data_IF_289671127679
#
_entry.id   IF_289671127679
#
_cell.length_a   1.000
_cell.length_b   1.000
_cell.length_c   1.000
_cell.angle_alpha   90.00
_cell.angle_beta   90.00
_cell.angle_gamma   90.00
#
_symmetry.space_group_name_H-M   'P 1'
#
loop_
_entity.id
_entity.type
_entity.pdbx_description
1 polymer ?
#
# COMPACT_ATOMS: atom_id res chain seq x y z
N UNK A 1 -10.76 -44.82 -40.26
CA UNK A 1 -10.33 -44.93 -38.72
C UNK A 1 -9.38 -44.26 -38.51
N UNK A 2 -8.72 -43.64 -36.98
CA UNK A 2 -7.99 -43.21 -36.27
C UNK A 2 -7.57 -44.43 -35.23
N UNK A 3 -6.58 -45.21 -35.27
CA UNK A 3 -6.11 -46.18 -33.89
C UNK A 3 -6.13 -45.38 -32.64
N UNK A 4 -7.55 -45.85 -31.75
CA UNK A 4 -7.19 -45.46 -30.52
C UNK A 4 -6.69 -45.60 -29.45
N UNK A 5 -5.42 -44.94 -29.14
CA UNK A 5 -4.44 -44.99 -27.95
C UNK A 5 -4.67 -45.76 -27.23
N UNK A 6 -3.73 -47.00 -26.68
CA UNK A 6 -3.75 -47.97 -25.76
C UNK A 6 -4.19 -47.12 -24.52
N UNK A 7 -4.57 -47.69 -23.21
CA UNK A 7 -5.23 -47.21 -21.88
C UNK A 7 -3.97 -47.03 -21.03
N UNK A 8 -2.49 -47.45 -21.00
CA UNK A 8 -1.53 -46.50 -20.42
C UNK A 8 -0.84 -45.57 -21.15
N UNK A 9 -1.40 -45.43 -22.71
CA UNK A 9 -0.93 -43.84 -23.03
C UNK A 9 -1.87 -43.25 -22.31
N UNK A 10 -3.02 -43.03 -22.30
CA UNK A 10 -4.01 -42.41 -21.86
C UNK A 10 -4.30 -42.02 -20.72
N UNK A 11 -3.67 -42.94 -19.40
CA UNK A 11 -3.20 -42.68 -18.38
C UNK A 11 -2.17 -41.75 -18.07
N UNK A 12 -0.90 -42.16 -19.03
CA UNK A 12 0.10 -41.32 -18.46
C UNK A 12 -0.23 -40.09 -19.46
N UNK A 13 -0.65 -39.36 -20.16
CA UNK A 13 -1.08 -38.22 -20.83
C UNK A 13 -2.04 -37.46 -19.98
N UNK A 14 -2.90 -37.84 -19.16
CA UNK A 14 -3.84 -37.53 -18.20
C UNK A 14 -2.95 -37.23 -16.91
N UNK A 15 -1.87 -37.96 -16.40
CA UNK A 15 -1.00 -37.38 -15.38
C UNK A 15 -0.08 -36.42 -15.75
N UNK A 16 0.17 -36.17 -17.10
CA UNK A 16 1.30 -35.35 -17.18
C UNK A 16 0.58 -34.11 -17.32
N UNK A 17 -0.84 -33.87 -17.79
CA UNK A 17 -1.38 -32.98 -18.16
C UNK A 17 -1.98 -32.39 -16.31
N UNK A 18 -2.20 -32.92 -15.53
CA UNK A 18 -2.55 -32.38 -14.42
C UNK A 18 -1.36 -31.81 -13.74
N UNK A 19 -0.15 -32.38 -13.44
CA UNK A 19 1.36 -32.24 -13.29
C UNK A 19 1.49 -30.73 -14.15
N UNK A 20 1.20 -30.37 -15.20
CA UNK A 20 1.38 -29.53 -15.84
C UNK A 20 0.43 -28.07 -15.35
N UNK A 21 -0.58 -28.55 -15.33
CA UNK A 21 -1.85 -27.41 -14.62
C UNK A 21 -1.45 -27.30 -13.34
N UNK A 22 -1.16 -28.36 -12.33
CA UNK A 22 -0.55 -27.84 -10.74
C UNK A 22 0.80 -26.84 -10.86
N UNK A 23 1.63 -27.01 -11.72
CA UNK A 23 2.60 -26.39 -11.82
C UNK A 23 2.37 -25.09 -12.41
N UNK A 24 1.50 -24.52 -13.39
CA UNK A 24 1.08 -23.47 -13.41
C UNK A 24 0.25 -22.60 -13.07
N UNK A 25 -0.58 -23.31 -11.83
CA UNK A 25 -1.59 -22.66 -10.77
C UNK A 25 -0.25 -22.58 -9.86
N UNK A 26 0.35 -23.52 -9.63
CA UNK A 26 1.60 -22.58 -8.57
C UNK A 26 2.29 -21.53 -8.90
N UNK A 27 2.67 -21.76 -10.01
CA UNK A 27 3.14 -20.23 -10.73
C UNK A 27 2.33 -19.16 -10.69
N UNK A 28 1.54 -19.08 -11.05
CA UNK A 28 0.28 -18.10 -10.82
C UNK A 28 0.13 -17.71 -9.33
N UNK A 29 0.37 -18.85 -8.19
CA UNK A 29 0.10 -17.97 -7.34
C UNK A 29 1.56 -17.57 -6.66
N UNK A 30 2.24 -18.33 -7.23
CA UNK A 30 3.53 -17.66 -6.68
C UNK A 30 4.04 -16.11 -7.25
N UNK A 31 3.47 -15.73 -8.26
CA UNK A 31 3.86 -14.84 -8.90
C UNK A 31 2.75 -13.67 -8.64
N UNK A 32 1.61 -14.22 -8.18
CA UNK A 32 0.84 -13.22 -7.69
C UNK A 32 0.74 -13.10 -6.04
N UNK A 33 1.52 -13.92 -5.38
CA UNK A 33 1.98 -14.02 -3.86
C UNK A 33 3.19 -12.95 -3.41
N UNK A 34 4.22 -12.91 -4.68
CA UNK A 34 5.40 -11.87 -4.83
C UNK A 34 4.82 -10.55 -5.10
N UNK A 35 3.98 -10.11 -5.11
CA UNK A 35 3.98 -8.62 -5.39
C UNK A 35 4.02 -7.60 -4.30
N UNK A 36 4.73 -7.83 -3.92
CA UNK A 36 5.11 -6.38 -3.06
C UNK A 36 4.37 -5.12 -3.16
N UNK A 37 3.61 -4.63 -2.78
CA UNK A 37 2.94 -3.58 -2.79
C UNK A 37 3.72 -1.91 -3.27
N UNK A 38 3.62 -2.28 -4.44
CA UNK A 38 4.51 -0.59 -5.06
C UNK A 38 3.46 0.60 -4.83
N UNK A 39 4.66 1.35 -3.99
CA UNK A 39 4.06 2.69 -4.06
C UNK A 39 4.19 3.84 -5.60
N UNK A 40 3.25 3.52 -6.44
CA UNK A 40 4.28 3.97 -7.52
C UNK A 40 2.92 5.39 -8.12
N UNK A 41 3.22 6.50 -7.53
CA UNK A 41 2.33 7.67 -8.12
C UNK A 41 2.63 8.09 -9.30
N UNK A 42 3.15 7.51 -10.27
CA UNK A 42 3.05 7.86 -11.90
C UNK A 42 1.83 6.94 -12.49
N UNK A 43 1.22 5.83 -11.44
CA UNK A 43 0.25 5.08 -11.90
C UNK A 43 -0.95 5.62 -11.77
N UNK A 44 -1.36 5.99 -13.06
CA UNK A 44 -2.78 6.43 -12.89
C UNK A 44 -4.15 5.90 -12.11
N UNK A 45 -4.26 4.07 -12.21
CA UNK A 45 -5.22 3.41 -12.08
C UNK A 45 -5.09 3.65 -10.31
N UNK A 46 -4.07 3.08 -10.07
CA UNK A 46 -3.60 3.06 -8.32
C UNK A 46 -3.52 4.66 -8.00
N UNK A 47 -3.82 5.54 -8.55
CA UNK A 47 -3.64 6.93 -8.03
C UNK A 47 -4.89 7.25 -7.53
N UNK A 48 -6.05 7.03 -9.03
CA UNK A 48 -7.41 7.17 -8.64
C UNK A 48 -8.13 6.33 -7.73
N UNK A 49 -7.41 4.67 -7.70
CA UNK A 49 -8.01 4.10 -6.34
C UNK A 49 -7.51 4.35 -5.13
N UNK A 50 -6.33 4.95 -4.99
CA UNK A 50 -5.80 5.68 -3.62
C UNK A 50 -6.97 6.77 -2.84
N UNK A 51 -6.53 7.89 -3.79
CA UNK A 51 -7.65 8.90 -4.04
C UNK A 51 -9.09 8.35 -3.22
N UNK A 52 -10.04 7.52 -3.73
CA UNK A 52 -11.45 6.78 -3.26
C UNK A 52 -10.68 6.37 -1.94
N UNK A 53 -10.07 5.88 -1.37
CA UNK A 53 -9.73 4.98 -0.38
C UNK A 53 -9.36 6.03 0.71
N UNK A 54 -8.58 7.08 0.00
CA UNK A 54 -8.28 8.11 1.35
C UNK A 54 -9.50 9.41 1.36
N UNK A 55 -10.01 9.36 0.33
CA UNK A 55 -11.26 10.25 0.83
C UNK A 55 -12.76 9.37 1.75
N UNK A 56 -12.73 7.84 1.57
CA UNK A 56 -13.28 7.28 2.39
C UNK A 56 -12.68 7.47 3.66
N UNK A 57 -11.14 6.89 3.87
CA UNK A 57 -10.66 6.10 5.23
C UNK A 57 -9.85 7.41 6.04
N UNK A 58 -9.40 8.36 5.70
CA UNK A 58 -8.47 9.13 5.65
C UNK A 58 -8.72 11.05 5.61
N UNK A 59 -9.58 11.42 4.82
CA UNK A 59 -9.53 13.14 4.83
C UNK A 59 -10.41 13.71 5.56
N UNK A 60 -11.26 12.86 6.35
CA UNK A 60 -12.24 13.07 7.42
C UNK A 60 -11.00 14.01 8.55
N UNK A 61 -10.12 13.54 8.91
CA UNK A 61 -8.73 14.05 9.61
C UNK A 61 -7.84 14.44 9.17
N UNK A 62 -7.39 14.41 8.04
CA UNK A 62 -6.45 14.60 7.19
C UNK A 62 -6.67 15.84 5.96
N UNK A 63 -8.19 15.83 6.24
CA UNK A 63 -8.37 16.82 5.48
C UNK A 63 -8.62 16.26 3.75
N UNK A 64 -9.20 16.98 2.86
CA UNK A 64 -9.99 16.26 2.07
C UNK A 64 -8.98 16.86 0.17
N UNK A 65 -8.27 18.01 1.14
CA UNK A 65 -7.06 18.72 -0.16
C UNK A 65 -5.77 18.16 0.45
N UNK A 66 -5.52 17.57 1.43
CA UNK A 66 -4.30 16.61 2.51
C UNK A 66 -4.04 17.91 3.33
N UNK A 67 -4.56 18.69 3.49
CA UNK A 67 -4.05 20.20 3.90
C UNK A 67 -3.76 19.52 5.92
N UNK A 68 -4.61 18.74 6.53
CA UNK A 68 -4.39 18.21 7.74
C UNK A 68 -5.56 19.12 8.33
N UNK A 69 -5.24 19.16 9.60
CA UNK A 69 -5.67 20.05 10.63
C UNK A 69 -4.84 20.91 11.68
N UNK A 70 -5.37 22.43 11.64
CA UNK A 70 -5.02 23.63 12.43
C UNK A 70 -4.28 23.39 13.40
N UNK A 71 -2.84 24.05 13.44
CA UNK A 71 -1.66 23.79 14.39
C UNK A 71 -1.12 22.76 14.68
N UNK A 72 -1.12 21.68 13.73
CA UNK A 72 -0.70 20.19 13.93
C UNK A 72 0.53 19.90 14.69
N UNK A 73 1.49 20.97 14.94
CA UNK A 73 2.53 20.86 15.12
C UNK A 73 2.08 21.34 16.79
N UNK A 74 1.11 21.46 17.28
CA UNK A 74 0.57 21.84 19.09
C UNK A 74 0.20 20.98 19.48
N UNK A 75 0.25 19.88 20.66
CA UNK A 75 -0.24 18.84 21.22
C UNK A 75 -1.64 19.54 21.95
N UNK A 76 -2.44 18.76 21.99
CA UNK A 76 -3.91 19.24 22.02
C UNK A 76 -4.12 19.27 24.04
N UNK A 77 -4.88 19.75 24.87
CA UNK A 77 -4.86 19.36 26.33
C UNK A 77 -5.00 18.15 26.77
N UNK A 78 -5.40 17.19 25.94
CA UNK A 78 -5.25 15.89 26.09
C UNK A 78 -3.88 14.77 25.12
N UNK A 79 -2.64 15.55 25.61
CA UNK A 79 -1.35 15.06 25.03
C UNK A 79 -1.22 14.60 23.35
N UNK A 80 -2.66 14.98 22.31
CA UNK A 80 -2.95 14.35 21.41
C UNK A 80 -2.09 15.52 20.35
N UNK A 81 -1.35 15.28 19.14
CA UNK A 81 -1.24 15.68 18.08
C UNK A 81 -2.40 15.33 16.98
N UNK A 82 -2.95 16.83 16.35
CA UNK A 82 -4.07 16.99 15.82
C UNK A 82 -3.42 16.05 14.10
N UNK A 83 -4.20 16.01 13.23
CA UNK A 83 -3.93 15.73 12.37
C UNK A 83 -2.53 16.15 11.07
N UNK A 84 -1.84 15.87 11.08
CA UNK A 84 -0.86 16.58 10.03
C UNK A 84 -1.33 16.43 8.57
N UNK A 85 -0.87 17.92 7.73
CA UNK A 85 -1.05 17.75 6.64
C UNK A 85 0.05 16.40 5.77
N UNK A 86 -0.51 16.16 4.53
CA UNK A 86 -0.12 15.10 3.72
C UNK A 86 0.66 15.51 2.56
N UNK A 87 0.57 16.59 1.90
CA UNK A 87 0.38 17.78 1.25
C UNK A 87 2.26 18.29 1.58
N UNK A 88 2.75 19.03 0.62
CA UNK A 88 4.31 19.60 1.03
C UNK A 88 4.35 20.76 2.05
N UNK A 89 3.39 21.08 2.90
CA UNK A 89 3.76 21.58 4.27
C UNK A 89 2.93 20.83 5.28
N UNK A 90 3.16 19.59 5.02
CA UNK A 90 3.44 18.86 5.80
C UNK A 90 4.91 18.16 5.79
N UNK A 91 5.15 16.71 6.77
CA UNK A 91 6.28 16.08 6.63
C UNK A 91 6.14 14.60 6.43
N UNK A 92 5.06 14.05 5.90
CA UNK A 92 5.00 12.72 5.30
C UNK A 92 6.05 12.59 4.30
N UNK A 93 6.35 13.90 3.39
CA UNK A 93 7.49 12.97 2.43
C UNK A 93 9.22 13.01 3.23
N UNK A 94 9.19 13.17 4.34
CA UNK A 94 10.36 13.23 5.47
C UNK A 94 10.69 11.85 6.10
N UNK A 95 9.77 10.75 5.43
CA UNK A 95 9.29 9.18 6.02
C UNK A 95 9.40 8.19 4.57
N UNK A 96 10.39 7.00 5.06
CA UNK A 96 10.08 6.02 4.33
C UNK A 96 9.12 6.00 3.88
N UNK A 97 8.82 5.00 2.40
CA UNK A 97 7.76 4.54 1.88
C UNK A 97 7.39 3.14 3.39
N UNK A 98 8.34 2.52 3.54
CA UNK A 98 8.33 1.17 4.88
C UNK A 98 7.88 1.76 5.63
N UNK A 99 8.12 3.08 6.47
CA UNK A 99 7.59 3.58 7.41
C UNK A 99 6.34 4.27 7.37
N UNK A 100 5.95 4.86 6.77
CA UNK A 100 4.63 5.65 6.28
C UNK A 100 3.91 3.80 5.79
N UNK A 101 3.96 2.84 5.06
CA UNK A 101 3.02 1.78 5.16
C UNK A 101 2.83 1.22 6.62
N UNK A 102 4.35 0.67 7.59
CA UNK A 102 3.79 0.63 9.00
C UNK A 102 3.15 1.28 10.11
N UNK A 103 3.16 2.70 9.58
CA UNK A 103 2.38 3.73 10.63
C UNK A 103 0.71 3.47 10.29
N UNK A 104 0.51 3.21 9.06
CA UNK A 104 -0.58 3.53 8.06
C UNK A 104 -1.19 1.91 8.81
N UNK A 105 -0.62 0.83 8.99
CA UNK A 105 -0.99 -0.57 9.32
C UNK A 105 -1.20 -0.69 10.42
N UNK A 106 -0.47 0.02 11.46
CA UNK A 106 -0.51 -0.36 13.19
C UNK A 106 -0.90 0.51 13.83
N UNK A 107 -1.04 1.61 13.08
CA UNK A 107 -1.53 3.24 13.95
C UNK A 107 -0.58 3.46 15.09
N UNK A 108 -1.43 3.50 16.71
CA UNK A 108 -0.68 3.84 17.72
C UNK A 108 0.30 3.00 18.04
N UNK A 109 0.42 1.43 17.99
CA UNK A 109 1.47 0.38 17.63
C UNK A 109 2.37 0.47 17.15
N UNK A 110 2.52 1.64 16.07
CA UNK A 110 3.74 1.62 15.29
C UNK A 110 4.86 2.62 15.94
N UNK A 111 4.06 3.27 17.10
CA UNK A 111 5.00 4.64 17.77
C UNK A 111 5.57 4.09 19.12
N UNK A 112 6.71 4.78 19.25
CA UNK A 112 7.21 3.91 20.99
C UNK A 112 5.82 4.33 22.21
N UNK A 113 6.56 3.27 23.01
CA UNK A 113 5.19 3.55 24.36
C UNK A 113 5.21 4.84 24.76
N UNK A 114 3.88 5.29 24.96
CA UNK A 114 3.78 6.75 25.79
C UNK A 114 2.99 7.56 24.26
N UNK A 115 3.60 7.28 23.24
CA UNK A 115 3.11 7.89 21.79
C UNK A 115 1.33 8.20 21.95
N UNK A 116 0.82 9.29 22.22
CA UNK A 116 -0.85 9.19 21.85
C UNK A 116 -1.09 9.86 20.84
N UNK A 117 -1.74 9.28 20.00
CA UNK A 117 -2.38 9.90 18.81
C UNK A 117 -3.74 9.24 18.64
N UNK A 118 -4.61 9.93 18.11
CA UNK A 118 -5.97 9.40 17.27
C UNK A 118 -5.96 8.47 15.72
N UNK A 119 -4.84 8.42 14.99
CA UNK A 119 -4.78 7.79 14.35
C UNK A 119 -5.25 5.81 14.09
N UNK A 120 -6.02 5.81 13.63
CA UNK A 120 -6.42 3.97 13.68
C UNK A 120 -5.49 3.26 12.88
N UNK A 121 -5.50 2.01 13.45
CA UNK A 121 -4.60 0.81 12.69
C UNK A 121 -5.60 0.23 11.80
N UNK A 122 -5.25 0.58 10.51
CA UNK A 122 -5.71 0.35 9.25
C UNK A 122 -5.71 -1.43 8.45
N UNK A 123 -4.91 -2.16 9.46
CA UNK A 123 -4.41 -3.19 8.68
C UNK A 123 -5.11 -4.07 8.98
N UNK A 124 -6.61 -3.83 9.62
CA UNK A 124 -7.45 -4.96 9.45
C UNK A 124 -8.63 -4.51 8.58
N UNK A 125 -8.43 -3.80 7.60
CA UNK A 125 -9.63 -3.38 7.19
C UNK A 125 -9.32 -2.64 5.77
N UNK A 126 -8.54 -2.07 5.59
CA UNK A 126 -7.23 -2.18 4.25
C UNK A 126 -6.05 -3.14 3.99
N UNK A 127 -6.38 -3.77 2.53
CA UNK A 127 -4.83 -4.52 2.17
C UNK A 127 -3.92 -3.43 2.00
N UNK A 128 -2.43 -4.18 2.16
CA UNK A 128 -1.80 -3.94 1.76
C UNK A 128 -1.37 -2.90 0.14
N UNK A 129 -2.21 -3.48 -0.53
CA UNK A 129 -2.30 -2.69 -1.80
C UNK A 129 -2.88 -2.04 -1.63
N UNK A 130 -4.49 -1.18 -0.99
CA UNK A 130 -5.34 -0.24 -0.62
C UNK A 130 -4.23 0.75 0.06
N UNK A 131 -3.75 0.43 0.94
CA UNK A 131 -2.37 1.21 1.75
C UNK A 131 -1.56 1.97 0.87
N UNK A 132 -0.90 0.88 -0.03
CA UNK A 132 0.14 1.33 -1.03
C UNK A 132 -0.41 2.50 -2.45
N UNK A 133 -1.37 2.09 -2.39
CA UNK A 133 -2.65 3.12 -3.26
C UNK A 133 -3.00 4.22 -2.74
N UNK A 134 -2.95 4.45 -1.78
CA UNK A 134 -3.24 5.90 -0.56
C UNK A 134 -1.98 6.53 -0.85
N UNK A 135 -0.87 5.73 -0.77
CA UNK A 135 0.25 6.57 -0.81
C UNK A 135 0.62 7.06 -2.04
N UNK A 136 0.66 6.30 -2.83
CA UNK A 136 0.31 6.25 -4.19
C UNK A 136 -0.39 8.15 -4.82
N UNK A 137 -1.49 8.38 -4.33
CA UNK A 137 -2.42 8.66 -3.97
C UNK A 137 -1.79 10.53 -3.64
N UNK A 138 -1.30 10.31 -2.22
CA UNK A 138 -0.38 11.61 -1.32
C UNK A 138 0.35 11.74 -2.21
N UNK A 139 1.60 10.64 -2.30
CA UNK A 139 2.67 11.01 -3.52
C UNK A 139 2.64 11.67 -4.62
N UNK A 140 1.71 11.55 -5.22
CA UNK A 140 0.85 12.31 -6.67
C UNK A 140 0.77 13.54 -6.57
N UNK A 141 0.42 13.66 -5.74
CA UNK A 141 0.02 15.56 -5.31
C UNK A 141 0.94 16.32 -5.12
N UNK A 142 2.00 15.76 -4.69
CA UNK A 142 3.67 16.37 -4.27
C UNK A 142 4.18 17.29 -5.15
N UNK A 143 4.73 18.36 -5.56
CA UNK A 143 5.94 18.97 -6.40
C UNK A 143 6.84 17.99 -6.74
N UNK A 144 7.29 18.14 -8.02
CA UNK A 144 7.86 17.32 -8.71
C UNK A 144 9.52 17.21 -8.03
N UNK A 145 9.93 18.34 -7.16
CA UNK A 145 11.09 18.56 -6.38
C UNK A 145 11.41 17.89 -5.08
N UNK A 146 9.93 17.78 -4.42
CA UNK A 146 9.92 17.15 -2.96
C UNK A 146 9.59 15.66 -3.31
N UNK A 147 8.86 15.04 -4.33
CA UNK A 147 8.87 13.65 -5.08
C UNK A 147 10.40 12.81 -5.19
N UNK A 148 10.89 13.82 -5.82
CA UNK A 148 12.55 13.33 -6.49
C UNK A 148 13.27 12.99 -5.09
N UNK A 149 13.37 14.00 -4.15
CA UNK A 149 13.72 13.75 -2.48
C UNK A 149 13.79 12.53 -2.14
N UNK A 150 12.33 12.29 -1.74
CA UNK A 150 11.30 11.17 -1.37
C UNK A 150 11.93 10.39 -1.83
N UNK A 151 11.84 9.54 -3.41
CA UNK A 151 12.38 8.62 -3.89
C UNK A 151 13.86 8.30 -3.66
N UNK A 152 14.36 9.15 -3.70
CA UNK A 152 16.19 9.33 -3.60
C UNK A 152 16.56 8.87 -1.91
N UNK A 153 15.91 9.38 -0.71
CA UNK A 153 15.94 8.54 0.60
C UNK A 153 15.24 7.24 0.80
N UNK A 154 14.21 6.88 -0.65
CA UNK A 154 13.81 5.23 -0.25
C UNK A 154 15.02 4.51 -1.36
N UNK A 155 16.03 5.21 -2.06
CA UNK A 155 17.06 4.08 -3.05
C UNK A 155 18.27 3.84 -1.90
N UNK A 156 18.52 4.99 -1.20
CA UNK A 156 19.76 4.68 -0.09
C UNK A 156 19.48 4.08 0.75
N UNK A 157 18.51 3.03 0.92
CA UNK A 157 18.21 2.29 2.15
C UNK A 157 18.10 1.10 1.61
#
# INVERSE_FOLDING_TARGET
MKPALPRLQRASLVVVAVGLVAIAVGIAFYLSASDVPRIDPANANRVERGRRLYVAACASCHGSSLEGQPNWQRRLPNGRLPAPPHDETGHTWHHLDAFLMRITQLGPAAYPEGYLTDMPAFGNTLSDRDIAAILAYIKSQWPPDIRARQSRQNAAR
#
